data_IF_035377916348
#
_entry.id   IF_035377916348
#
_cell.length_a   1.000
_cell.length_b   1.000
_cell.length_c   1.000
_cell.angle_alpha   90.00
_cell.angle_beta   90.00
_cell.angle_gamma   90.00
#
_symmetry.space_group_name_H-M   'P 1'
#
loop_
_entity.id
_entity.type
_entity.pdbx_description
1 polymer ?
#
# COMPACT_ATOMS: atom_id res chain seq x y z
N UNK A 1 -12.34 -43.74 -3.39
CA UNK A 1 -12.84 -42.35 -3.90
C UNK A 1 -12.27 -41.24 -2.93
N UNK A 2 -12.54 -40.87 -1.61
CA UNK A 2 -12.87 -40.25 -0.48
C UNK A 2 -11.14 -39.85 -0.24
N UNK A 3 -10.28 -40.71 -0.42
CA UNK A 3 -8.88 -40.41 -0.57
C UNK A 3 -8.02 -39.24 -1.84
N UNK A 4 -8.59 -39.37 -2.46
CA UNK A 4 -8.59 -38.84 -3.99
C UNK A 4 -8.83 -37.34 -3.17
N UNK A 5 -9.88 -37.17 -3.41
CA UNK A 5 -10.48 -35.74 -2.67
C UNK A 5 -9.74 -34.58 -1.98
N UNK A 6 -9.42 -35.48 -1.48
CA UNK A 6 -8.65 -34.77 0.10
C UNK A 6 -6.68 -34.51 -0.61
N UNK A 7 -6.26 -35.34 -1.42
CA UNK A 7 -4.70 -35.36 -2.31
C UNK A 7 -5.12 -34.20 -3.18
N UNK A 8 -6.55 -34.10 -3.98
CA UNK A 8 -6.20 -33.04 -4.84
C UNK A 8 -6.97 -31.68 -4.17
N UNK A 9 -7.32 -31.98 -3.27
CA UNK A 9 -7.69 -30.55 -2.15
C UNK A 9 -6.14 -30.09 -2.01
N UNK A 10 -5.03 -31.17 -1.25
CA UNK A 10 -3.90 -30.76 -0.67
C UNK A 10 -3.17 -30.00 -1.91
N UNK A 11 -3.24 -30.94 -2.68
CA UNK A 11 -2.46 -30.43 -4.27
C UNK A 11 -2.64 -29.06 -4.74
N UNK A 12 -4.32 -28.59 -4.91
CA UNK A 12 -4.74 -27.76 -5.34
C UNK A 12 -4.10 -25.96 -4.53
N UNK A 13 -4.81 -26.92 -2.86
CA UNK A 13 -3.15 -25.83 -2.14
C UNK A 13 -2.39 -25.59 -2.27
N UNK A 14 -1.76 -26.71 -2.56
CA UNK A 14 -0.01 -26.18 -2.43
C UNK A 14 0.70 -25.28 -3.83
N UNK A 15 -0.36 -25.86 -4.99
CA UNK A 15 -0.58 -24.58 -6.03
C UNK A 15 -0.93 -23.42 -5.77
N UNK A 16 -2.04 -23.07 -5.08
CA UNK A 16 -2.19 -21.90 -4.61
C UNK A 16 -1.30 -21.28 -3.89
N UNK A 17 -0.79 -22.09 -3.05
CA UNK A 17 0.60 -21.33 -2.15
C UNK A 17 1.52 -20.63 -3.32
N UNK A 18 2.30 -21.36 -4.13
CA UNK A 18 2.94 -21.03 -5.02
C UNK A 18 2.91 -20.08 -5.97
N UNK A 19 1.55 -19.44 -6.25
CA UNK A 19 1.16 -18.73 -7.36
C UNK A 19 1.67 -17.22 -6.91
N UNK A 20 1.98 -16.52 -6.23
CA UNK A 20 2.17 -15.39 -5.33
C UNK A 20 3.50 -15.29 -5.50
N UNK A 21 4.54 -14.17 -5.57
CA UNK A 21 5.58 -13.81 -5.03
C UNK A 21 5.15 -12.22 -4.26
N UNK A 22 5.77 -12.39 -3.00
CA UNK A 22 5.52 -11.20 -2.04
C UNK A 22 7.31 -10.57 -1.53
N UNK A 23 7.51 -8.89 -1.73
CA UNK A 23 8.55 -8.31 -1.42
C UNK A 23 8.52 -7.47 -0.74
N UNK A 24 8.49 -8.30 0.60
CA UNK A 24 8.76 -7.12 2.18
C UNK A 24 9.53 -5.61 1.24
N UNK A 25 8.77 -4.29 1.51
CA UNK A 25 9.22 -3.15 0.73
C UNK A 25 9.80 -2.55 2.23
N UNK A 26 10.66 -1.46 2.62
CA UNK A 26 10.66 -0.58 2.88
C UNK A 26 10.75 1.21 2.98
N UNK A 27 10.24 2.19 3.36
CA UNK A 27 10.68 3.72 3.29
C UNK A 27 11.60 3.90 4.09
N UNK A 28 12.48 4.34 3.43
CA UNK A 28 13.81 5.04 4.23
C UNK A 28 13.76 6.47 5.13
N UNK A 29 12.34 6.81 5.18
CA UNK A 29 11.92 8.31 5.90
C UNK A 29 12.10 7.80 7.09
N UNK A 30 13.20 8.79 7.38
CA UNK A 30 13.34 9.11 9.33
C UNK A 30 12.36 9.98 9.75
N UNK A 31 11.19 9.87 9.81
CA UNK A 31 10.42 11.01 10.94
C UNK A 31 11.22 11.50 12.08
N UNK A 32 12.20 10.98 12.45
CA UNK A 32 12.92 11.42 13.75
C UNK A 32 14.05 12.45 13.71
N UNK A 33 14.37 12.61 12.41
CA UNK A 33 15.85 13.30 11.96
C UNK A 33 15.75 14.49 11.03
N UNK A 34 14.69 14.39 10.87
CA UNK A 34 14.45 15.60 9.60
C UNK A 34 14.23 17.21 10.05
N UNK A 35 15.23 17.82 9.87
CA UNK A 35 15.48 19.20 9.83
C UNK A 35 14.83 20.35 8.54
N UNK A 36 14.02 21.21 8.71
CA UNK A 36 12.89 21.54 7.75
C UNK A 36 13.51 21.39 6.67
N UNK A 37 14.41 21.59 6.24
CA UNK A 37 14.99 21.52 4.74
C UNK A 37 15.09 19.98 4.41
N UNK A 38 15.92 19.37 4.28
CA UNK A 38 15.65 18.01 4.37
C UNK A 38 14.39 16.80 4.39
N UNK A 39 13.76 17.51 5.11
CA UNK A 39 12.37 16.80 5.29
C UNK A 39 11.42 16.94 4.28
N UNK A 40 11.74 17.89 3.46
CA UNK A 40 10.31 17.85 2.56
C UNK A 40 11.05 17.74 1.03
N UNK A 41 12.87 17.91 0.97
CA UNK A 41 13.17 16.78 0.07
C UNK A 41 12.82 15.20 0.29
N UNK A 42 13.13 14.28 0.99
CA UNK A 42 12.96 12.79 1.23
C UNK A 42 11.65 12.99 1.36
N UNK A 43 10.29 13.20 1.21
CA UNK A 43 8.79 13.17 1.06
C UNK A 43 8.65 13.55 -0.60
N UNK A 44 9.27 14.37 -0.82
CA UNK A 44 9.87 14.29 -2.83
C UNK A 44 10.30 13.39 -3.35
N UNK A 45 11.19 12.23 -2.82
CA UNK A 45 12.11 11.15 -3.53
C UNK A 45 11.90 10.07 -2.49
N UNK A 46 10.73 9.84 -2.11
CA UNK A 46 10.24 8.62 -1.13
C UNK A 46 11.31 7.56 -1.96
N UNK A 47 12.14 6.80 -0.76
CA UNK A 47 12.69 5.79 -1.20
C UNK A 47 12.26 4.41 -1.13
N UNK A 48 11.20 3.85 -1.74
CA UNK A 48 10.30 2.35 -1.08
C UNK A 48 11.49 1.52 -1.99
N UNK A 49 11.99 0.56 -1.08
CA UNK A 49 13.25 -0.58 -1.42
C UNK A 49 12.78 -1.63 -0.86
N UNK A 50 13.17 -2.53 -1.92
CA UNK A 50 12.85 -4.35 -1.62
C UNK A 50 14.27 -4.93 -1.57
N UNK A 51 14.42 -5.62 -0.96
CA UNK A 51 15.55 -6.41 -1.24
C UNK A 51 15.59 -7.75 -2.17
N UNK A 52 16.26 -8.20 -3.73
CA UNK A 52 16.42 -9.44 -3.74
C UNK A 52 18.03 -10.20 -3.53
N UNK A 53 18.07 -11.17 -3.65
CA UNK A 53 19.45 -12.05 -3.63
C UNK A 53 19.27 -12.53 -5.05
N UNK A 54 20.69 -12.15 -6.23
CA UNK A 54 21.13 -12.35 -7.19
C UNK A 54 22.32 -13.14 -7.31
N UNK A 55 22.23 -14.74 -8.45
CA UNK A 55 23.58 -15.21 -8.38
C UNK A 55 23.82 -15.83 -7.80
N UNK A 56 25.14 -16.84 -7.63
CA UNK A 56 25.59 -17.56 -6.90
C UNK A 56 27.12 -17.77 -7.12
N UNK A 57 28.17 -17.49 -5.43
CA UNK A 57 26.72 -17.61 -4.33
C UNK A 57 25.76 -16.11 -4.49
N UNK A 58 24.54 -15.93 -3.36
CA UNK A 58 23.59 -14.89 -3.90
C UNK A 58 24.44 -13.60 -3.07
N UNK A 59 24.18 -12.14 -3.98
CA UNK A 59 24.69 -11.15 -3.49
C UNK A 59 23.20 -10.51 -3.13
N UNK A 60 22.90 -9.91 -2.32
CA UNK A 60 21.47 -8.82 -1.67
C UNK A 60 21.95 -7.71 -1.95
N UNK A 61 21.19 -7.05 -2.68
CA UNK A 61 20.79 -6.35 -3.64
C UNK A 61 19.57 -5.59 -3.47
N UNK A 62 19.49 -4.34 -3.20
CA UNK A 62 18.46 -3.27 -2.76
C UNK A 62 17.70 -2.54 -3.93
N UNK A 63 16.68 -3.12 -4.21
CA UNK A 63 16.16 -2.37 -5.67
C UNK A 63 14.99 -1.72 -4.90
N UNK A 64 14.63 -0.20 -5.72
CA UNK A 64 13.78 0.87 -5.60
C UNK A 64 12.44 0.52 -6.77
N UNK A 65 11.52 0.23 -5.60
CA UNK A 65 10.27 0.42 -6.70
C UNK A 65 9.88 1.48 -7.18
N UNK A 66 9.09 1.38 -8.32
CA UNK A 66 8.98 2.47 -9.40
C UNK A 66 7.59 2.51 -9.86
N UNK A 67 6.79 2.48 -9.88
CA UNK A 67 5.43 2.83 -10.84
C UNK A 67 5.34 3.03 -12.56
N UNK A 68 6.22 3.98 -12.98
CA UNK A 68 6.70 4.30 -13.83
C UNK A 68 7.75 3.88 -14.66
N UNK A 69 8.43 2.83 -14.10
CA UNK A 69 9.68 2.37 -14.88
C UNK A 69 9.27 0.73 -15.49
N UNK A 70 9.37 0.48 -16.68
CA UNK A 70 9.17 -0.87 -17.14
C UNK A 70 9.88 -2.24 -16.68
N UNK A 71 11.16 -1.67 -16.36
CA UNK A 71 12.23 -3.17 -16.14
C UNK A 71 13.00 -3.44 -15.42
N UNK A 72 13.09 -4.54 -14.43
CA UNK A 72 14.15 -4.65 -13.92
C UNK A 72 15.24 -4.54 -14.32
N UNK A 73 16.49 -3.76 -13.47
CA UNK A 73 17.58 -3.05 -13.54
C UNK A 73 18.11 -3.38 -12.42
N UNK A 74 19.19 -4.13 -12.59
CA UNK A 74 20.54 -4.35 -11.32
C UNK A 74 21.75 -3.34 -11.80
N UNK A 75 22.25 -2.47 -10.99
CA UNK A 75 23.46 -2.07 -11.17
C UNK A 75 24.87 -2.84 -10.88
N UNK A 76 25.65 -2.89 -12.09
CA UNK A 76 27.28 -3.67 -11.84
C UNK A 76 27.77 -2.88 -11.09
N UNK A 77 28.88 -3.81 -9.98
CA UNK A 77 29.83 -3.25 -9.58
C UNK A 77 31.11 -2.38 -9.93
N UNK A 78 30.70 -1.24 -9.50
CA UNK A 78 32.06 -0.46 -10.07
C UNK A 78 33.10 0.28 -8.94
N UNK A 79 34.34 -0.33 -8.16
CA UNK A 79 35.27 -0.24 -7.56
C UNK A 79 35.26 0.80 -6.81
N UNK A 80 34.46 1.98 -6.93
CA UNK A 80 34.87 3.20 -6.42
C UNK A 80 33.48 3.71 -5.68
N UNK A 81 32.46 3.14 -5.48
CA UNK A 81 31.06 3.36 -4.96
C UNK A 81 31.32 2.72 -3.77
N UNK A 82 30.40 3.44 -2.61
CA UNK A 82 29.63 3.05 -1.59
C UNK A 82 28.62 2.35 -1.54
N UNK A 83 28.16 2.06 -2.63
CA UNK A 83 26.77 1.09 -3.15
C UNK A 83 26.77 0.04 -3.10
N UNK A 84 25.75 -0.59 -2.60
CA UNK A 84 26.10 -1.95 -2.65
C UNK A 84 25.78 -2.52 -4.49
N UNK A 85 26.28 -2.94 -5.05
CA UNK A 85 25.87 -3.12 -6.36
C UNK A 85 25.83 -5.06 -6.67
N UNK A 86 26.12 -5.21 -7.85
CA UNK A 86 25.65 -6.73 -8.53
C UNK A 86 27.11 -6.75 -8.90
N UNK A 87 28.30 -7.57 -8.22
CA UNK A 87 29.56 -8.07 -8.79
C UNK A 87 29.15 -9.43 -9.88
N UNK A 88 28.48 -8.80 -10.98
CA UNK A 88 28.44 -10.56 -12.28
C UNK A 88 30.02 -11.29 -11.95
N UNK A 89 30.85 -11.01 -11.55
CA UNK A 89 32.23 -11.84 -12.06
C UNK A 89 32.43 -12.76 -10.74
N UNK A 90 31.70 -12.60 -9.95
CA UNK A 90 31.19 -13.36 -8.74
C UNK A 90 29.96 -14.88 -8.80
N UNK A 91 29.20 -14.48 -9.56
CA UNK A 91 28.29 -15.59 -10.11
C UNK A 91 28.83 -16.28 -11.09
N UNK A 92 29.00 -17.40 -10.29
CA UNK A 92 28.46 -18.81 -11.29
C UNK A 92 27.48 -18.86 -12.18
N UNK A 93 25.82 -18.42 -12.12
CA UNK A 93 25.07 -18.32 -13.09
C UNK A 93 24.76 -17.65 -13.95
N UNK A 94 25.78 -16.20 -14.33
CA UNK A 94 25.73 -15.02 -14.56
C UNK A 94 25.68 -15.42 -16.02
N UNK A 95 24.93 -14.59 -16.85
CA UNK A 95 24.45 -14.98 -18.17
C UNK A 95 24.50 -13.47 -18.57
N UNK A 96 25.50 -13.25 -19.79
CA UNK A 96 24.84 -11.83 -20.48
C UNK A 96 25.27 -12.21 -21.93
N UNK A 97 23.79 -11.70 -22.89
CA UNK A 97 23.93 -12.07 -24.77
C UNK A 97 24.84 -10.83 -25.60
N UNK A 98 24.95 -9.35 -24.67
CA UNK A 98 25.16 -8.33 -25.42
C UNK A 98 27.00 -8.40 -25.22
N UNK A 99 27.52 -8.25 -26.13
CA UNK A 99 29.57 -8.13 -25.80
C UNK A 99 29.14 -6.45 -25.22
N UNK A 100 28.39 -5.54 -25.83
CA UNK A 100 28.78 -3.99 -25.77
C UNK A 100 27.72 -3.68 -24.55
N UNK A 101 27.61 -2.39 -23.56
CA UNK A 101 26.42 -2.08 -23.41
C UNK A 101 25.48 -1.37 -24.12
N UNK A 102 24.17 -0.81 -24.04
CA UNK A 102 23.24 -0.22 -25.34
C UNK A 102 22.48 0.77 -24.39
N UNK A 103 22.20 2.07 -24.89
CA UNK A 103 21.41 2.60 -24.38
C UNK A 103 19.98 2.22 -24.46
N UNK A 104 19.06 1.29 -23.87
CA UNK A 104 17.71 1.07 -23.76
C UNK A 104 17.01 1.61 -23.27
N UNK A 105 16.89 3.51 -23.26
CA UNK A 105 15.91 4.43 -23.05
C UNK A 105 15.69 4.47 -21.98
N UNK A 106 16.07 4.26 -20.44
CA UNK A 106 16.12 4.26 -19.31
C UNK A 106 17.22 5.56 -18.59
N UNK A 107 16.41 6.29 -18.53
CA UNK A 107 16.93 7.76 -18.35
C UNK A 107 17.54 7.40 -17.41
N UNK A 108 17.54 7.06 -16.25
CA UNK A 108 17.94 6.74 -14.55
C UNK A 108 19.85 5.74 -14.55
N UNK A 109 19.59 5.21 -16.11
CA UNK A 109 20.56 3.95 -15.76
C UNK A 109 21.97 4.43 -16.89
N UNK A 110 21.18 4.60 -17.87
CA UNK A 110 21.99 5.17 -19.20
C UNK A 110 22.76 4.01 -19.90
N UNK A 111 23.49 3.71 -20.05
CA UNK A 111 24.02 1.88 -20.92
C UNK A 111 23.83 1.03 -19.94
N UNK A 112 23.00 -0.01 -20.77
CA UNK A 112 22.92 -1.18 -20.23
C UNK A 112 23.12 -2.35 -20.93
N UNK A 113 23.21 -3.43 -20.41
CA UNK A 113 23.62 -5.05 -20.87
C UNK A 113 22.40 -5.94 -20.63
N UNK A 114 21.85 -6.53 -21.41
CA UNK A 114 20.72 -7.49 -21.36
C UNK A 114 21.60 -8.68 -20.64
N UNK A 115 21.05 -9.07 -19.71
CA UNK A 115 21.86 -10.01 -18.78
C UNK A 115 20.49 -10.90 -17.75
N UNK A 116 21.14 -12.33 -17.35
CA UNK A 116 20.30 -12.99 -16.96
C UNK A 116 21.00 -13.50 -15.71
N UNK A 117 20.66 -14.20 -14.60
CA UNK A 117 20.47 -14.71 -13.48
C UNK A 117 19.85 -15.67 -12.72
N UNK A 118 19.97 -15.75 -11.50
CA UNK A 118 18.88 -16.61 -10.81
C UNK A 118 18.64 -15.30 -9.83
N UNK A 119 17.70 -15.25 -9.30
CA UNK A 119 17.73 -14.15 -8.38
C UNK A 119 15.85 -15.22 -7.19
N UNK A 120 16.62 -14.71 -6.62
CA UNK A 120 16.34 -15.31 -4.99
C UNK A 120 14.86 -14.05 -3.92
N UNK A 121 13.79 -14.23 -3.86
CA UNK A 121 12.78 -13.58 -3.38
C UNK A 121 12.18 -14.26 -2.26
N UNK A 122 12.56 -13.84 -0.88
CA UNK A 122 12.00 -14.55 0.29
C UNK A 122 13.01 -15.98 0.50
N UNK A 123 11.80 -17.09 0.46
CA UNK A 123 12.03 -18.19 0.16
C UNK A 123 12.26 -19.30 -1.46
N UNK A 124 11.76 -18.22 -2.00
CA UNK A 124 11.37 -18.61 -3.76
C UNK A 124 12.79 -18.24 -4.49
N UNK A 125 12.76 -19.45 -5.24
CA UNK A 125 14.26 -19.45 -6.33
C UNK A 125 13.42 -19.08 -7.83
N UNK A 126 13.89 -18.35 -8.64
CA UNK A 126 13.51 -17.80 -9.55
C UNK A 126 14.52 -17.93 -10.75
N UNK A 127 14.45 -19.18 -11.00
CA UNK A 127 15.63 -19.39 -12.23
C UNK A 127 15.50 -18.17 -13.48
N UNK A 128 17.09 -18.06 -14.08
CA UNK A 128 16.73 -17.57 -15.55
C UNK A 128 16.04 -16.21 -16.10
N UNK A 129 16.30 -15.54 -14.81
CA UNK A 129 15.45 -13.76 -14.61
C UNK A 129 16.39 -13.07 -15.69
N UNK A 130 15.85 -12.23 -16.61
CA UNK A 130 16.49 -11.55 -17.40
C UNK A 130 16.11 -9.98 -16.80
N UNK A 131 17.10 -8.99 -16.88
CA UNK A 131 17.39 -7.98 -16.49
C UNK A 131 18.77 -7.10 -17.16
N UNK A 132 17.97 -5.63 -16.90
CA UNK A 132 19.65 -4.49 -17.24
C UNK A 132 20.40 -4.52 -16.62
N UNK A 133 21.76 -5.18 -16.84
CA UNK A 133 22.65 -4.86 -16.00
C UNK A 133 23.57 -3.27 -16.34
N UNK A 134 22.75 -2.36 -15.70
CA UNK A 134 23.59 -0.90 -15.67
C UNK A 134 24.94 -0.31 -15.55
N UNK A 135 25.70 0.14 -15.90
CA UNK A 135 26.95 0.87 -15.55
C UNK A 135 27.10 2.20 -15.26
N UNK A 136 25.80 2.35 -14.81
CA UNK A 136 25.91 3.95 -14.62
C UNK A 136 26.85 4.40 -13.13
N UNK A 137 28.01 5.35 -13.04
CA UNK A 137 28.68 5.37 -12.00
C UNK A 137 28.20 6.79 -10.84
N UNK A 138 26.82 7.46 -11.39
CA UNK A 138 26.61 8.53 -10.75
C UNK A 138 25.35 8.20 -9.80
N UNK A 139 24.93 7.32 -9.72
CA UNK A 139 23.81 7.29 -9.39
C UNK A 139 24.04 6.51 -7.56
N UNK A 140 22.77 6.51 -7.04
CA UNK A 140 22.61 6.42 -5.90
C UNK A 140 21.90 5.33 -5.85
N UNK A 141 21.29 4.37 -6.54
CA UNK A 141 20.43 3.43 -6.03
C UNK A 141 21.36 1.98 -6.71
N UNK A 142 21.09 1.17 -6.26
CA UNK A 142 21.55 -0.19 -6.39
C UNK A 142 20.64 -1.51 -7.33
N UNK A 143 19.76 -0.72 -7.62
CA UNK A 143 18.84 -1.37 -9.11
C UNK A 143 17.30 -0.96 -8.58
N UNK A 144 16.67 -0.90 -9.57
CA UNK A 144 15.23 -0.76 -10.23
C UNK A 144 14.32 -2.32 -10.16
N UNK A 145 13.08 -1.77 -9.59
CA UNK A 145 12.15 -2.85 -10.07
C UNK A 145 11.20 -2.27 -10.78
N UNK A 146 11.11 -2.11 -12.09
CA UNK A 146 9.87 -1.39 -12.56
C UNK A 146 8.41 -2.34 -13.10
N UNK A 147 7.34 -1.87 -12.59
CA UNK A 147 6.27 -2.00 -12.64
C UNK A 147 5.20 -1.66 -13.39
N UNK A 148 5.27 -0.16 -14.39
CA UNK A 148 4.91 0.10 -15.82
C UNK A 148 3.63 -0.82 -16.04
N UNK A 149 2.55 -0.59 -16.97
CA UNK A 149 1.95 -1.52 -17.30
C UNK A 149 2.82 -1.41 -18.78
N UNK A 150 2.83 -3.20 -19.17
CA UNK A 150 3.69 -3.10 -20.33
C UNK A 150 2.58 -3.07 -22.12
N UNK A 151 3.39 -2.72 -22.46
CA UNK A 151 3.43 -2.96 -23.94
C UNK A 151 4.52 -4.55 -24.29
N UNK A 152 3.61 -5.24 -25.35
CA UNK A 152 4.29 -6.51 -25.59
C UNK A 152 5.89 -6.96 -25.66
N UNK A 153 6.45 -5.69 -25.97
CA UNK A 153 8.34 -5.86 -26.65
C UNK A 153 9.15 -5.90 -25.20
N UNK A 154 8.92 -5.57 -23.50
CA UNK A 154 9.82 -5.53 -22.73
C UNK A 154 9.99 -6.96 -21.70
N UNK A 155 11.19 -7.91 -22.64
CA UNK A 155 11.32 -9.00 -22.02
C UNK A 155 11.79 -8.96 -20.54
N UNK A 156 12.28 -7.40 -20.07
CA UNK A 156 13.07 -7.40 -18.76
C UNK A 156 12.17 -7.07 -17.59
N UNK A 157 10.20 -6.78 -18.00
CA UNK A 157 9.83 -6.40 -16.75
C UNK A 157 9.70 -8.01 -16.11
N UNK A 158 9.71 -7.98 -14.95
CA UNK A 158 9.91 -8.87 -13.80
C UNK A 158 8.07 -9.49 -13.94
N UNK A 159 7.33 -8.98 -14.07
CA UNK A 159 5.95 -9.58 -13.81
C UNK A 159 5.78 -10.54 -14.94
N UNK A 160 5.87 -9.41 -16.31
CA UNK A 160 5.78 -10.58 -17.29
C UNK A 160 6.61 -11.91 -17.72
N UNK A 161 7.68 -11.76 -16.95
CA UNK A 161 8.86 -12.83 -17.07
C UNK A 161 8.30 -14.07 -15.72
N UNK A 162 7.78 -13.79 -14.56
CA UNK A 162 6.75 -14.79 -13.54
C UNK A 162 5.88 -15.02 -14.42
N UNK A 163 5.36 -14.39 -15.02
CA UNK A 163 3.82 -14.93 -15.62
C UNK A 163 4.13 -15.80 -16.89
N UNK A 164 5.07 -15.81 -17.88
CA UNK A 164 5.56 -16.69 -19.01
C UNK A 164 6.63 -17.94 -18.45
N UNK A 165 7.04 -17.73 -17.20
CA UNK A 165 7.19 -19.11 -16.43
C UNK A 165 6.44 -19.83 -15.79
N UNK A 166 5.13 -19.84 -16.18
CA UNK A 166 3.81 -19.87 -14.75
C UNK A 166 4.22 -19.98 -13.46
N UNK A 167 5.44 -18.97 -13.11
CA UNK A 167 4.84 -18.73 -11.43
C UNK A 167 4.04 -17.78 -10.90
N UNK A 168 3.62 -17.35 -11.72
CA UNK A 168 2.34 -16.50 -11.34
C UNK A 168 1.42 -16.59 -12.65
N UNK A 169 -0.20 -17.02 -12.19
CA UNK A 169 -1.13 -16.77 -13.01
C UNK A 169 -1.80 -16.26 -13.74
N UNK A 170 -1.56 -14.58 -12.80
CA UNK A 170 -2.40 -13.40 -13.08
C UNK A 170 -1.13 -12.26 -13.15
N UNK A 171 -1.31 -11.19 -13.98
CA UNK A 171 -0.29 -9.98 -14.29
C UNK A 171 -0.86 -9.18 -12.79
N UNK A 172 -0.73 -9.59 -12.15
CA UNK A 172 -1.40 -8.61 -10.94
C UNK A 172 -0.51 -8.28 -9.92
N UNK A 173 -0.90 -7.19 -9.27
CA UNK A 173 -0.10 -6.98 -8.08
C UNK A 173 -0.81 -5.35 -7.14
N UNK A 174 -0.69 -5.52 -5.93
CA UNK A 174 -0.98 -4.46 -5.18
C UNK A 174 0.10 -4.29 -4.34
N UNK A 175 0.02 -2.92 -3.61
CA UNK A 175 0.60 -2.65 -2.20
C UNK A 175 -0.24 -2.98 -1.06
N UNK A 176 0.39 -3.75 0.00
CA UNK A 176 -0.25 -3.34 1.11
C UNK A 176 0.57 -3.40 2.41
N UNK A 177 0.26 -1.74 2.63
CA UNK A 177 0.89 -0.94 3.46
C UNK A 177 0.70 -1.33 5.38
N UNK A 178 1.91 -1.41 6.32
CA UNK A 178 1.29 -2.13 7.75
C UNK A 178 0.65 -0.75 8.03
N UNK A 179 -0.07 -1.07 8.74
CA UNK A 179 -1.18 0.15 9.56
C UNK A 179 -0.15 0.54 10.98
N UNK A 180 1.00 -0.28 11.59
CA UNK A 180 1.62 0.14 12.37
C UNK A 180 2.89 0.66 12.25
N UNK A 181 3.34 0.17 11.12
CA UNK A 181 4.58 1.08 10.55
C UNK A 181 4.65 1.82 9.59
N UNK A 182 4.35 3.23 9.29
CA UNK A 182 4.65 3.73 8.12
C UNK A 182 5.76 3.47 7.37
N UNK A 183 6.75 3.49 7.19
CA UNK A 183 7.65 2.87 6.55
C UNK A 183 7.76 1.53 6.12
N UNK A 184 7.03 0.80 6.12
CA UNK A 184 7.29 -0.89 6.09
C UNK A 184 5.27 -1.26 5.08
N UNK A 185 5.68 -1.97 4.40
CA UNK A 185 4.53 -2.77 3.56
C UNK A 185 5.17 -4.23 3.26
N UNK A 186 4.19 -4.81 2.12
CA UNK A 186 4.29 -5.79 1.06
C UNK A 186 4.00 -5.53 -0.07
N UNK A 187 4.34 -5.39 -1.27
CA UNK A 187 4.27 -5.74 -2.56
C UNK A 187 3.65 -7.38 -3.06
N UNK A 188 2.91 -6.98 -3.33
CA UNK A 188 2.12 -8.64 -3.65
C UNK A 188 2.08 -8.81 -4.96
N UNK A 189 2.40 -9.74 -5.89
CA UNK A 189 2.55 -10.17 -7.19
C UNK A 189 1.39 -11.76 -7.23
N UNK A 190 0.84 -11.54 -8.08
CA UNK A 190 0.35 -13.02 -8.90
C UNK A 190 -1.66 -13.14 -7.89
N UNK A 191 -1.60 -12.39 -6.73
CA UNK A 191 -2.83 -12.66 -6.45
C UNK A 191 -3.92 -11.35 -6.32
N UNK A 192 -5.23 -11.24 -6.05
CA UNK A 192 -6.17 -10.53 -5.67
C UNK A 192 -6.26 -10.60 -3.77
N UNK A 193 -6.00 -9.33 -3.54
CA UNK A 193 -6.44 -8.89 -1.90
C UNK A 193 -7.39 -9.76 -1.42
N UNK A 194 -8.38 -9.91 -2.16
CA UNK A 194 -9.47 -11.61 -1.63
C UNK A 194 -9.64 -12.84 -1.35
N UNK A 195 -8.05 -12.77 -2.41
CA UNK A 195 -7.75 -14.03 -2.74
C UNK A 195 -6.44 -14.75 -1.58
N UNK A 196 -5.63 -13.37 -0.85
CA UNK A 196 -4.62 -13.25 -0.19
C UNK A 196 -5.26 -12.95 1.57
N UNK A 197 -5.97 -12.38 1.41
CA UNK A 197 -6.90 -11.71 2.88
C UNK A 197 -8.48 -12.02 3.04
N UNK A 198 -8.89 -12.91 2.09
CA UNK A 198 -10.33 -13.56 2.87
C UNK A 198 -11.11 -12.74 3.84
N UNK A 199 -10.37 -12.14 4.61
CA UNK A 199 -11.03 -12.09 5.77
C UNK A 199 -11.08 -10.23 6.11
N UNK A 200 -10.05 -9.63 4.95
CA UNK A 200 -10.19 -7.91 5.23
C UNK A 200 -10.91 -8.01 3.57
N UNK A 201 -10.67 -8.45 2.97
CA UNK A 201 -11.49 -7.69 1.58
C UNK A 201 -12.24 -9.07 0.82
N UNK A 202 -13.67 -8.17 0.61
CA UNK A 202 -14.95 -9.58 0.00
C UNK A 202 -14.38 -8.90 -1.40
N UNK A 203 -14.45 -10.15 -2.33
CA UNK A 203 -14.30 -10.01 -4.01
C UNK A 203 -15.85 -9.15 -4.55
N UNK A 204 -17.15 -9.47 -3.68
CA UNK A 204 -17.94 -8.34 -4.25
C UNK A 204 -18.00 -7.01 -3.79
N UNK A 205 -17.41 -6.25 -3.45
CA UNK A 205 -16.72 -5.25 -3.01
C UNK A 205 -15.69 -4.62 -4.01
N UNK A 206 -14.99 -5.46 -5.14
CA UNK A 206 -14.39 -4.97 -5.49
C UNK A 206 -14.80 -4.66 -7.10
N UNK A 207 -14.60 -3.60 -7.38
CA UNK A 207 -14.81 -2.57 -8.27
C UNK A 207 -13.15 -2.20 -9.39
N UNK A 208 -14.01 -2.02 -11.16
CA UNK A 208 -12.55 -2.18 -11.48
C UNK A 208 -13.14 -1.02 -12.95
N UNK A 209 -11.59 -0.36 -12.93
CA UNK A 209 -11.92 0.43 -14.17
C UNK A 209 -10.80 0.29 -15.69
N UNK A 210 -11.27 0.86 -16.68
CA UNK A 210 -10.21 0.10 -17.48
C UNK A 210 -9.12 1.47 -17.45
N UNK A 211 -7.76 0.93 -17.89
CA UNK A 211 -6.17 1.88 -17.87
C UNK A 211 -6.81 2.90 -18.96
N UNK A 212 -6.30 4.05 -19.01
CA UNK A 212 -6.08 4.96 -19.76
C UNK A 212 -5.23 5.12 -20.64
N UNK A 213 -5.11 4.84 -21.82
CA UNK A 213 -4.23 4.52 -22.74
C UNK A 213 -4.22 5.67 -23.61
N UNK A 214 -3.18 6.87 -23.83
CA UNK A 214 -3.19 7.84 -24.14
C UNK A 214 -1.95 7.59 -25.55
N UNK A 215 -0.92 6.99 -25.09
CA UNK A 215 -0.19 6.35 -26.20
C UNK A 215 0.96 4.86 -25.70
N UNK A 216 1.30 4.12 -26.45
CA UNK A 216 1.80 2.89 -25.96
C UNK A 216 2.64 2.73 -25.11
N UNK A 217 3.45 4.11 -25.38
CA UNK A 217 4.60 4.27 -24.66
C UNK A 217 4.34 5.10 -23.54
N UNK A 218 3.59 5.68 -23.55
CA UNK A 218 3.10 6.68 -22.26
C UNK A 218 2.19 5.77 -21.82
N UNK A 219 1.98 4.81 -21.48
CA UNK A 219 0.58 4.04 -20.63
C UNK A 219 1.38 4.16 -19.13
N UNK A 220 0.17 4.95 -17.96
CA UNK A 220 0.81 4.50 -16.90
C UNK A 220 -0.84 4.54 -16.11
N UNK A 221 -0.22 4.06 -14.80
CA UNK A 221 -1.37 3.94 -14.01
C UNK A 221 -1.94 5.17 -13.83
N UNK A 222 -3.28 5.11 -14.23
CA UNK A 222 -4.14 6.71 -14.20
C UNK A 222 -5.79 6.05 -14.18
N UNK A 223 -6.45 6.87 -13.36
CA UNK A 223 -8.40 6.88 -13.23
C UNK A 223 -8.21 8.13 -13.69
N UNK A 224 -9.86 8.44 -13.89
CA UNK A 224 -10.44 9.95 -14.04
C UNK A 224 -11.30 10.58 -12.70
N UNK A 225 -10.70 11.19 -12.16
CA UNK A 225 -11.75 11.78 -11.55
C UNK A 225 -12.61 13.00 -12.34
N UNK A 226 -14.00 13.13 -12.09
CA UNK A 226 -14.80 13.62 -12.75
C UNK A 226 -15.37 15.25 -11.94
N UNK A 227 -15.22 15.06 -10.78
CA UNK A 227 -15.31 15.72 -9.78
C UNK A 227 -14.26 15.88 -8.47
N UNK A 228 -14.36 17.39 -8.30
CA UNK A 228 -13.05 17.13 -6.76
C UNK A 228 -14.23 18.45 -6.26
N UNK A 229 -14.15 18.24 -4.99
CA UNK A 229 -15.35 18.26 -3.92
C UNK A 229 -14.48 19.03 -2.62
N UNK A 230 -14.56 20.24 -2.30
CA UNK A 230 -14.01 20.59 -1.25
C UNK A 230 -15.20 22.02 -0.41
N UNK A 231 -15.81 21.63 0.72
CA UNK A 231 -16.73 22.25 1.35
C UNK A 231 -17.61 22.55 0.41
N UNK A 232 -17.69 23.81 -0.05
CA UNK A 232 -18.87 24.03 -0.61
C UNK A 232 -18.12 24.70 -2.06
N UNK A 233 -16.77 24.55 -2.53
CA UNK A 233 -16.39 24.67 -3.65
C UNK A 233 -16.32 22.79 -4.35
N UNK A 234 -16.73 23.24 -5.92
CA UNK A 234 -16.91 21.98 -6.79
C UNK A 234 -16.19 22.33 -8.21
N UNK A 235 -14.65 21.13 -8.28
CA UNK A 235 -14.25 21.36 -10.01
C UNK A 235 -14.96 20.47 -10.29
N UNK A 236 -15.83 20.32 -11.27
CA UNK A 236 -16.52 19.88 -11.97
C UNK A 236 -15.95 18.93 -13.65
N UNK A 237 -14.11 19.34 -13.69
CA UNK A 237 -13.90 19.21 -14.95
C UNK A 237 -13.23 17.13 -15.14
N UNK A 238 -13.33 17.11 -15.84
CA UNK A 238 -12.91 15.67 -15.45
C UNK A 238 -11.39 15.90 -15.76
N UNK A 239 -10.36 15.03 -14.68
CA UNK A 239 -9.03 15.42 -14.50
C UNK A 239 -8.41 13.87 -14.62
N UNK A 240 -7.67 13.28 -15.39
CA UNK A 240 -6.99 12.55 -15.04
C UNK A 240 -5.52 12.16 -14.07
N UNK A 241 -5.23 11.76 -12.99
CA UNK A 241 -4.61 11.45 -12.06
C UNK A 241 -4.23 9.95 -12.48
N UNK A 242 -2.52 10.07 -12.41
CA UNK A 242 -1.62 9.24 -12.22
C UNK A 242 -1.32 8.74 -10.64
N UNK A 243 -0.84 7.32 -10.30
CA UNK A 243 -0.32 6.89 -9.34
C UNK A 243 1.44 6.94 -9.08
N UNK A 244 1.88 7.36 -8.12
CA UNK A 244 2.99 7.49 -7.87
C UNK A 244 3.30 6.76 -6.18
N UNK A 245 4.72 6.13 -6.07
CA UNK A 245 4.95 5.61 -4.98
C UNK A 245 6.46 6.34 -4.85
N UNK A 246 6.85 7.34 -5.77
CA UNK A 246 7.82 8.48 -5.61
C UNK A 246 8.00 9.46 -4.62
N UNK A 247 6.19 9.82 -4.21
CA UNK A 247 6.66 11.24 -3.65
C UNK A 247 5.28 10.47 -2.34
N UNK A 248 5.20 11.89 -1.32
CA UNK A 248 4.45 10.86 -0.36
C UNK A 248 3.26 11.97 -0.69
N UNK A 249 2.88 13.14 -1.55
CA UNK A 249 1.91 14.46 -1.88
C UNK A 249 0.97 13.82 -3.37
N UNK A 250 -0.36 14.51 -3.06
CA UNK A 250 -1.10 14.72 -3.82
C UNK A 250 -0.58 15.88 -5.01
N UNK A 251 -0.27 15.51 -6.09
CA UNK A 251 0.28 17.01 -6.64
C UNK A 251 -0.88 17.42 -7.57
N UNK A 252 -0.92 18.62 -7.42
CA UNK A 252 -2.16 18.96 -8.27
C UNK A 252 -1.54 20.28 -9.08
N UNK A 253 -1.60 20.97 -10.49
CA UNK A 253 -1.70 22.01 -11.61
C UNK A 253 -1.43 23.42 -10.48
N UNK A 254 -0.76 24.12 -10.71
CA UNK A 254 -0.75 25.59 -9.95
C UNK A 254 -2.07 26.29 -10.12
N UNK A 255 -2.62 25.89 -11.58
CA UNK A 255 -4.11 27.00 -11.77
C UNK A 255 -4.93 26.17 -10.32
N UNK A 256 -4.82 25.34 -9.91
CA UNK A 256 -5.76 25.33 -8.97
C UNK A 256 -5.60 25.43 -7.62
N UNK A 257 -4.33 26.10 -7.39
CA UNK A 257 -3.85 26.23 -6.12
C UNK A 257 -5.05 27.40 -5.10
N UNK A 258 -5.05 28.50 -5.78
CA UNK A 258 -5.88 29.07 -5.01
C UNK A 258 -7.11 28.94 -4.31
N UNK A 259 -7.58 27.86 -5.08
CA UNK A 259 -8.83 27.25 -3.97
C UNK A 259 -8.84 26.05 -2.98
N UNK A 260 -7.72 25.84 -3.49
CA UNK A 260 -6.91 25.03 -2.06
C UNK A 260 -6.05 25.74 -0.48
N UNK A 261 -5.79 26.76 -1.37
CA UNK A 261 -5.05 27.68 -0.24
C UNK A 261 -6.00 28.71 0.69
N UNK A 262 -8.02 28.65 0.03
CA UNK A 262 -8.42 29.29 0.55
C UNK A 262 -9.46 28.75 1.62
N UNK A 263 -9.11 27.15 1.43
CA UNK A 263 -9.66 26.11 2.34
C UNK A 263 -9.03 25.60 3.61
N UNK A 264 -7.49 25.64 3.09
CA UNK A 264 -6.65 24.64 4.22
C UNK A 264 -5.89 25.59 4.45
N UNK A 265 -5.40 26.70 3.92
CA UNK A 265 -4.25 27.63 4.22
C UNK A 265 -4.43 28.75 5.09
N UNK A 266 -4.01 28.53 5.62
CA UNK A 266 -4.07 30.27 7.17
C UNK A 266 -3.15 30.88 6.93
N UNK A 267 -2.70 32.20 6.32
CA UNK A 267 -1.61 32.57 6.05
C UNK A 267 -0.67 33.41 7.34
N UNK A 268 -1.52 33.26 8.15
CA UNK A 268 -0.93 33.74 9.56
C UNK A 268 -0.09 32.38 10.26
N UNK A 269 -0.63 31.39 10.06
CA UNK A 269 -0.24 29.87 10.53
C UNK A 269 0.52 29.45 9.99
N UNK A 270 0.61 29.23 8.18
CA UNK A 270 1.25 28.01 7.24
C UNK A 270 2.17 29.01 6.75
N UNK A 271 3.21 28.27 6.71
CA UNK A 271 4.51 29.05 5.92
C UNK A 271 4.65 28.56 4.22
N UNK A 272 4.51 29.22 2.74
CA UNK A 272 4.64 29.24 1.66
C UNK A 272 6.27 28.78 1.19
N UNK A 273 6.84 27.62 0.66
CA UNK A 273 7.84 27.08 0.88
C UNK A 273 7.54 26.93 -0.84
N UNK A 274 8.85 27.37 -1.65
CA UNK A 274 9.08 26.95 -2.93
C UNK A 274 10.15 26.15 -3.21
N UNK A 275 10.42 25.61 -3.77
CA UNK A 275 11.48 25.20 -4.30
C UNK A 275 12.06 25.65 -6.04
N UNK A 276 13.37 24.91 -6.00
CA UNK A 276 13.95 25.26 -7.17
C UNK A 276 13.65 25.10 -8.86
N UNK A 277 12.56 23.69 -7.95
CA UNK A 277 11.65 23.12 -9.29
C UNK A 277 10.66 23.77 -9.27
N UNK A 278 9.80 25.17 -8.84
CA UNK A 278 8.68 25.43 -8.95
C UNK A 278 7.54 24.67 -8.31
N UNK A 279 7.69 23.89 -7.01
CA UNK A 279 7.11 23.34 -6.63
C UNK A 279 6.21 24.14 -5.30
N UNK A 280 5.48 24.33 -5.04
CA UNK A 280 4.23 25.11 -3.73
C UNK A 280 3.81 24.15 -3.13
N UNK A 281 4.48 24.18 -1.47
CA UNK A 281 3.98 23.62 -0.85
C UNK A 281 3.75 24.51 0.70
N UNK A 282 3.15 23.56 1.68
CA UNK A 282 2.70 24.78 2.77
C UNK A 282 3.18 23.97 4.16
N UNK A 283 3.78 24.80 4.83
CA UNK A 283 4.04 24.04 6.48
C UNK A 283 3.58 25.14 7.52
N UNK A 284 3.01 24.33 8.13
CA UNK A 284 2.00 25.14 9.06
C UNK A 284 2.61 24.70 10.90
N UNK A 285 1.89 26.01 11.67
CA UNK A 285 2.62 25.62 12.96
C UNK A 285 1.78 24.33 13.48
N UNK A 286 2.41 23.72 14.56
CA UNK A 286 2.10 22.14 14.93
C UNK A 286 0.65 22.77 15.87
N UNK A 287 0.54 23.72 15.90
CA UNK A 287 -0.72 24.67 16.68
C UNK A 287 -2.15 24.80 16.05
N UNK A 288 -1.62 24.73 14.62
CA UNK A 288 -2.82 24.62 13.52
C UNK A 288 -3.82 23.96 13.95
N UNK A 289 -5.35 24.49 13.69
CA UNK A 289 -6.68 23.54 14.25
C UNK A 289 -7.13 23.50 13.05
N UNK A 290 -6.54 21.89 12.44
CA UNK A 290 -7.17 21.31 11.27
C UNK A 290 -8.08 20.10 11.34
N UNK A 291 -8.84 20.29 12.63
CA UNK A 291 -10.54 20.00 12.59
C UNK A 291 -11.56 20.27 12.68
N UNK A 292 -11.17 21.97 12.08
CA UNK A 292 -12.10 22.91 11.47
C UNK A 292 -12.51 22.53 9.90
N UNK A 293 -11.39 21.93 9.00
CA UNK A 293 -11.09 21.91 7.78
C UNK A 293 -11.98 21.22 7.35
N UNK A 294 -12.37 21.38 5.91
CA UNK A 294 -13.11 20.61 5.05
C UNK A 294 -12.31 18.99 4.64
N UNK A 295 -13.13 17.99 4.55
CA UNK A 295 -12.63 17.20 3.27
C UNK A 295 -12.21 17.24 2.50
N UNK A 296 -11.18 17.00 1.58
CA UNK A 296 -11.67 16.56 0.02
C UNK A 296 -11.84 15.32 -0.32
N UNK A 297 -13.13 15.53 -1.46
CA UNK A 297 -13.69 14.46 -1.60
C UNK A 297 -13.16 14.03 -3.61
N UNK A 298 -12.95 13.39 -3.82
CA UNK A 298 -12.48 12.50 -5.29
C UNK A 298 -13.56 11.67 -5.93
N UNK A 299 -14.68 12.13 -6.81
CA UNK A 299 -15.63 11.29 -7.07
C UNK A 299 -14.87 10.84 -9.13
N UNK A 300 -14.90 9.48 -8.99
CA UNK A 300 -15.03 8.87 -10.15
C UNK A 300 -15.71 7.84 -10.79
N UNK A 301 -16.43 8.71 -11.79
CA UNK A 301 -17.96 7.76 -12.52
C UNK A 301 -17.54 6.87 -12.71
N UNK A 302 -16.04 6.10 -13.37
CA UNK A 302 -15.93 4.98 -13.93
C UNK A 302 -15.78 3.54 -13.00
N UNK A 303 -15.12 4.57 -11.98
CA UNK A 303 -15.09 3.54 -10.29
C UNK A 303 -16.80 3.65 -9.53
N UNK A 304 -17.95 4.43 -9.97
CA UNK A 304 -18.75 5.16 -9.21
C UNK A 304 -18.38 4.45 -7.83
N UNK A 305 -17.43 5.42 -7.47
CA UNK A 305 -16.80 5.66 -6.24
C UNK A 305 -16.32 6.99 -5.52
N UNK A 306 -16.36 7.60 -4.77
CA UNK A 306 -15.97 9.00 -4.15
C UNK A 306 -14.54 8.45 -3.03
N UNK A 307 -13.71 8.90 -3.28
CA UNK A 307 -12.36 8.74 -2.61
C UNK A 307 -12.32 9.84 -1.80
N UNK A 308 -12.26 9.59 -0.55
CA UNK A 308 -12.56 10.71 0.94
C UNK A 308 -11.20 10.93 1.55
N UNK A 309 -10.69 12.24 1.62
CA UNK A 309 -9.55 12.30 2.32
C UNK A 309 -10.36 13.12 3.16
N UNK A 310 -9.75 12.97 4.79
CA UNK A 310 -9.88 13.68 5.47
C UNK A 310 -9.02 14.82 6.06
N UNK A 311 -9.15 15.82 6.84
CA UNK A 311 -8.71 16.95 7.02
C UNK A 311 -7.13 16.26 7.71
N UNK A 312 -7.44 15.77 8.60
CA UNK A 312 -6.30 15.22 9.50
C UNK A 312 -5.28 14.35 8.84
N UNK A 313 -5.84 13.17 7.96
CA UNK A 313 -5.10 13.27 6.64
C UNK A 313 -4.29 13.33 5.70
N UNK A 314 -5.00 15.00 5.45
CA UNK A 314 -3.77 16.13 4.67
C UNK A 314 -2.69 16.71 5.64
N UNK A 315 -2.51 16.27 6.59
CA UNK A 315 -1.81 17.23 7.19
C UNK A 315 -0.63 16.43 7.95
N UNK A 316 0.64 16.15 6.66
CA UNK A 316 1.45 15.32 7.88
C UNK A 316 2.03 15.88 9.17
N UNK A 317 2.26 15.07 10.28
CA UNK A 317 2.40 15.44 11.21
C UNK A 317 4.21 15.18 11.62
N UNK A 318 4.93 16.03 11.46
CA UNK A 318 6.37 16.42 11.83
C UNK A 318 6.67 16.67 13.36
N UNK A 319 7.59 17.07 13.85
CA UNK A 319 8.06 16.51 15.09
C UNK A 319 7.95 18.41 15.27
N UNK A 320 7.69 19.37 14.85
CA UNK A 320 7.18 20.82 15.28
C UNK A 320 6.28 21.37 14.40
N UNK A 321 6.26 20.40 13.54
CA UNK A 321 5.07 21.62 12.18
C UNK A 321 4.60 20.72 11.69
N UNK A 322 3.38 20.79 10.92
CA UNK A 322 2.39 20.29 10.00
C UNK A 322 2.71 20.38 8.42
N UNK A 323 2.71 19.19 7.77
CA UNK A 323 3.07 19.57 6.66
C UNK A 323 2.04 19.64 5.90
N UNK A 324 1.33 20.43 4.74
CA UNK A 324 0.38 19.83 3.81
C UNK A 324 0.83 19.05 2.84
N UNK A 325 -0.43 18.18 2.92
CA UNK A 325 0.23 16.80 1.77
C UNK A 325 -0.02 17.09 0.43
N UNK A 326 -0.65 18.52 -0.16
CA UNK A 326 -0.69 18.40 -1.34
C UNK A 326 0.26 19.28 -1.93
N UNK A 327 0.76 19.42 -3.22
CA UNK A 327 2.02 19.98 -3.61
C UNK A 327 1.37 20.76 -4.97
N UNK A 328 1.67 22.02 -5.37
CA UNK A 328 1.22 22.21 -6.21
C UNK A 328 2.48 22.39 -7.33
N UNK A 329 2.32 21.81 -8.84
CA UNK A 329 2.93 21.97 -9.44
C UNK A 329 2.81 22.99 -10.81
N UNK A 330 4.04 23.44 -11.51
CA UNK A 330 4.07 24.06 -12.66
C UNK A 330 3.22 23.32 -14.07
N UNK A 331 3.15 21.86 -14.06
CA UNK A 331 2.81 20.89 -15.00
C UNK A 331 1.43 20.47 -14.50
N UNK A 332 0.92 20.44 -15.75
CA UNK A 332 -0.53 20.26 -15.90
C UNK A 332 -0.96 18.85 -15.14
N UNK A 333 -0.12 18.08 -14.60
CA UNK A 333 -0.37 17.09 -13.90
C UNK A 333 -0.89 16.50 -13.23
N UNK A 334 -2.19 16.11 -12.56
CA UNK A 334 -2.70 15.38 -11.53
C UNK A 334 -1.85 13.95 -11.07
N UNK A 335 -1.27 13.55 -9.61
CA UNK A 335 -0.60 12.38 -9.18
C UNK A 335 -1.32 12.34 -7.68
N UNK A 336 -1.42 11.30 -7.56
CA UNK A 336 -2.39 10.65 -6.43
C UNK A 336 -0.30 9.97 -5.33
N UNK A 337 -0.15 10.72 -4.63
CA UNK A 337 1.40 9.80 -4.27
C UNK A 337 1.00 8.70 -3.06
N UNK A 338 1.97 8.44 -2.66
CA UNK A 338 2.27 7.37 -1.47
C UNK A 338 1.18 7.52 -0.20
N UNK A 339 0.97 8.94 0.29
CA UNK A 339 -0.43 9.47 1.10
C UNK A 339 -1.71 8.52 0.30
N UNK A 340 -2.06 8.86 -0.40
CA UNK A 340 -3.25 8.67 -1.21
C UNK A 340 -3.16 6.41 -1.40
N UNK A 341 -2.06 5.62 -1.68
CA UNK A 341 -1.74 4.31 -2.09
C UNK A 341 -1.97 4.16 -0.54
N UNK A 342 -1.74 4.41 0.25
CA UNK A 342 -1.59 3.74 1.65
C UNK A 342 -3.02 3.66 2.43
N UNK A 343 -4.10 4.92 1.83
CA UNK A 343 -5.45 5.00 2.39
C UNK A 343 -5.95 4.02 1.77
N UNK A 344 -5.77 3.58 0.31
CA UNK A 344 -6.56 2.88 -0.48
C UNK A 344 -5.70 1.84 -1.39
N UNK A 345 -6.36 0.42 -1.09
CA UNK A 345 -5.75 -0.33 -1.60
C UNK A 345 -5.96 -0.94 -3.34
N UNK A 346 -5.36 -0.52 -4.05
CA UNK A 346 -5.25 -0.49 -5.53
C UNK A 346 -4.73 -1.49 -6.01
N UNK A 347 -5.53 -2.73 -6.81
CA UNK A 347 -5.45 -3.58 -7.68
C UNK A 347 -4.43 -3.23 -9.16
N UNK A 348 -3.34 -3.43 -9.58
CA UNK A 348 -2.72 -3.06 -11.13
C UNK A 348 -3.01 -4.62 -11.75
N UNK A 349 -4.17 -4.91 -12.66
CA UNK A 349 -3.90 -5.94 -13.85
C UNK A 349 -3.51 -5.28 -14.99
N UNK A 350 -2.12 -5.76 -15.50
CA UNK A 350 -1.31 -5.47 -16.52
C UNK A 350 -1.62 -6.34 -17.56
N UNK A 351 -1.97 -7.45 -17.47
CA UNK A 351 -3.16 -8.68 -18.20
C UNK A 351 -4.46 -8.15 -18.93
N UNK A 352 -5.26 -7.82 -18.02
CA UNK A 352 -6.45 -6.98 -18.10
C UNK A 352 -6.71 -5.28 -18.67
N UNK A 353 -5.56 -4.67 -19.02
CA UNK A 353 -5.23 -3.31 -18.76
C UNK A 353 -6.20 -2.88 -17.61
N UNK A 354 -6.83 -3.05 -16.69
CA UNK A 354 -7.41 -2.80 -15.53
C UNK A 354 -6.81 -1.83 -14.18
N UNK A 355 -7.63 -1.07 -13.62
CA UNK A 355 -7.05 -0.73 -12.21
C UNK A 355 -8.41 -1.42 -11.42
N UNK A 356 -8.04 -1.89 -10.72
CA UNK A 356 -8.91 -2.09 -9.33
C UNK A 356 -8.95 -1.57 -8.16
N UNK A 357 -10.05 -1.52 -7.35
CA UNK A 357 -9.83 -0.66 -5.91
C UNK A 357 -11.34 -1.62 -5.38
N UNK A 358 -11.11 -1.93 -3.96
CA UNK A 358 -11.97 -2.46 -3.19
C UNK A 358 -12.96 -1.42 -2.70
N UNK A 359 -14.30 -1.21 -2.28
CA UNK A 359 -15.19 -0.50 -1.53
C UNK A 359 -15.14 -1.02 -0.39
N UNK A 360 -14.43 -0.45 0.53
CA UNK A 360 -14.51 -0.18 2.13
C UNK A 360 -15.82 0.40 2.25
N UNK A 361 -16.65 -0.64 2.81
CA UNK A 361 -18.17 -0.02 2.80
C UNK A 361 -17.32 0.16 4.68
N UNK A 362 -17.69 1.59 4.95
CA UNK A 362 -17.58 2.10 6.15
C UNK A 362 -17.62 1.41 7.17
N UNK A 363 -16.29 0.95 7.87
CA UNK A 363 -16.34 0.09 8.77
C UNK A 363 -17.46 -0.34 9.46
N UNK A 364 -18.24 -1.70 9.11
CA UNK A 364 -19.26 -2.02 9.65
C UNK A 364 -18.26 -2.85 11.27
N UNK A 365 -17.93 -1.31 12.04
CA UNK A 365 -17.34 -1.56 13.21
C UNK A 365 -17.32 -2.62 13.97
N UNK A 366 -15.85 -2.69 14.01
CA UNK A 366 -16.14 -4.51 14.74
C UNK A 366 -16.50 -4.31 16.24
N UNK A 367 -16.88 -3.41 16.75
CA UNK A 367 -17.63 -2.74 17.68
C UNK A 367 -18.57 -3.48 18.03
N UNK A 368 -19.47 -4.19 17.06
CA UNK A 368 -20.51 -5.02 16.80
C UNK A 368 -20.36 -6.51 17.69
N UNK A 369 -19.04 -7.07 17.60
CA UNK A 369 -18.49 -8.72 18.49
C UNK A 369 -18.55 -7.94 19.83
N UNK A 370 -17.53 -6.49 19.66
CA UNK A 370 -17.33 -6.45 21.42
C UNK A 370 -18.46 -6.10 22.09
N UNK A 371 -19.97 -5.23 21.48
CA UNK A 371 -20.95 -5.25 21.57
C UNK A 371 -21.94 -6.53 22.43
N UNK A 372 -21.89 -7.50 21.51
CA UNK A 372 -22.09 -8.95 21.80
C UNK A 372 -21.57 -9.74 22.73
N UNK A 373 -20.20 -9.56 22.87
CA UNK A 373 -19.68 -10.32 24.19
C UNK A 373 -19.61 -9.52 25.28
N UNK A 374 -20.15 -8.02 25.36
CA UNK A 374 -20.66 -7.81 26.62
C UNK A 374 -22.14 -7.93 26.83
N UNK A 375 -22.72 -8.09 25.35
CA UNK A 375 -24.08 -8.27 26.06
C UNK A 375 -24.11 -9.72 26.76
N UNK A 376 -23.49 -11.05 26.28
CA UNK A 376 -23.46 -12.03 26.71
C UNK A 376 -22.85 -12.39 28.16
N UNK A 377 -21.70 -11.02 28.45
CA UNK A 377 -21.57 -11.61 29.65
C UNK A 377 -21.97 -10.86 30.73
N UNK A 378 -23.16 -10.23 30.32
CA UNK A 378 -23.88 -8.89 31.10
C UNK A 378 -25.04 -9.90 31.30
N UNK A 379 -25.46 -10.68 30.30
CA UNK A 379 -26.99 -11.51 30.59
C UNK A 379 -26.26 -12.97 31.30
N UNK A 380 -25.04 -13.46 31.32
CA UNK A 380 -24.60 -14.20 32.05
C UNK A 380 -24.42 -13.84 33.65
N UNK A 381 -23.85 -12.49 33.73
CA UNK A 381 -24.26 -12.48 35.44
C UNK A 381 -25.25 -12.19 35.83
N UNK A 382 -26.53 -11.62 35.20
CA UNK A 382 -28.02 -11.68 35.48
C UNK A 382 -28.65 -12.94 35.71
N UNK A 383 -28.18 -13.76 34.93
CA UNK A 383 -28.68 -15.24 35.36
C UNK A 383 -28.06 -16.08 36.24
N UNK A 384 -27.16 -15.69 36.83
CA UNK A 384 -26.60 -16.23 38.07
C UNK A 384 -26.92 -15.47 39.13
N UNK A 385 -27.05 -13.95 39.20
CA UNK A 385 -27.54 -13.63 40.15
C UNK A 385 -29.21 -13.73 40.55
N UNK A 386 -30.05 -14.12 39.38
CA UNK A 386 -31.29 -14.27 39.82
C UNK A 386 -31.41 -15.49 40.60
N UNK A 387 -30.23 -16.85 40.15
CA UNK A 387 -30.74 -17.86 40.28
C UNK A 387 -29.94 -18.31 41.78
N UNK A 388 -28.76 -16.97 42.25
CA UNK A 388 -28.70 -17.30 43.57
C UNK A 388 -29.56 -16.65 44.12
N UNK A 389 -30.34 -15.38 43.94
CA UNK A 389 -31.28 -15.18 44.73
C UNK A 389 -32.76 -15.65 44.84
N UNK A 390 -32.85 -17.05 43.89
CA UNK A 390 -34.06 -18.03 44.28
C UNK A 390 -33.17 -18.88 45.27
N UNK A 391 -32.06 -19.13 45.08
CA UNK A 391 -31.77 -20.29 46.26
C UNK A 391 -31.52 -19.51 47.94
N UNK A 392 -31.37 -18.50 48.29
CA UNK A 392 -31.76 -17.19 48.93
C UNK A 392 -33.21 -17.66 49.38
N UNK A 393 -33.75 -17.56 48.69
CA UNK A 393 -35.62 -17.45 48.92
C UNK A 393 -36.21 -18.74 49.62
N UNK A 394 -35.61 -19.93 48.27
CA UNK A 394 -35.53 -21.12 49.12
C UNK A 394 -34.96 -21.83 50.41
N UNK A 395 -33.60 -21.27 50.77
CA UNK A 395 -33.60 -21.38 52.08
C UNK A 395 -34.16 -20.98 53.04
N UNK A 396 -34.73 -19.44 52.81
CA UNK A 396 -35.47 -18.96 53.52
C UNK A 396 -36.88 -19.54 54.37
N UNK A 397 -37.46 -19.67 53.28
CA UNK A 397 -39.02 -20.53 52.94
C UNK A 397 -38.54 -21.69 54.12
N UNK A 398 -37.66 -22.94 53.64
CA UNK A 398 -37.19 -23.84 54.72
C UNK A 398 -36.91 -23.45 56.04
N UNK A 399 -36.15 -22.46 56.12
CA UNK A 399 -36.15 -21.79 57.86
C UNK A 399 -37.24 -21.74 58.72
N UNK A 400 -38.24 -20.38 57.62
CA UNK A 400 -39.95 -20.68 58.24
C UNK A 400 -40.47 -21.64 58.47
N UNK A 401 -40.47 -22.63 57.65
CA UNK A 401 -41.43 -23.80 57.55
C UNK A 401 -40.51 -24.93 59.00
N UNK A 402 -39.07 -25.39 59.34
CA UNK A 402 -38.82 -25.67 60.40
C UNK A 402 -39.27 -24.94 61.88
N UNK A 403 -39.22 -23.23 61.52
CA UNK A 403 -39.69 -22.35 63.02
C UNK A 403 -40.89 -22.77 63.12
N UNK A 404 -41.76 -23.16 61.95
CA UNK A 404 -43.28 -23.02 62.05
C UNK A 404 -43.41 -24.36 62.72
N UNK A 405 -42.89 -25.90 62.24
CA UNK A 405 -42.50 -26.85 62.76
C UNK A 405 -41.99 -27.19 64.77
N UNK A 406 -41.22 -26.46 64.61
CA UNK A 406 -40.81 -26.40 66.34
C UNK A 406 -41.98 -25.57 67.35
N UNK A 407 -42.89 -24.44 66.88
CA UNK A 407 -43.65 -24.04 67.26
C UNK A 407 -44.88 -25.03 67.24
N UNK A 408 -45.06 -25.55 66.85
CA UNK A 408 -46.33 -26.96 67.05
C UNK A 408 -46.07 -27.82 68.36
N UNK A 409 -44.62 -28.10 68.44
CA UNK A 409 -44.31 -28.89 68.75
C UNK A 409 -44.37 -28.68 70.55
N UNK A 410 -44.76 -27.34 71.33
CA UNK A 410 -44.74 -26.64 72.32
C UNK A 410 -46.43 -26.42 72.27
N UNK A 411 -47.23 -26.93 72.14
CA UNK A 411 -48.43 -26.68 72.32
C UNK A 411 -48.57 -27.92 73.28
N UNK A 412 -48.82 -27.39 74.69
CA UNK A 412 -49.56 -28.84 75.96
C UNK A 412 -50.54 -29.36 75.31
N UNK A 413 -51.00 -30.41 75.19
CA UNK A 413 -52.31 -30.67 75.11
C UNK A 413 -53.10 -30.91 76.50
#
# INVERSE_FOLDING_TARGET
MKNIKYYIIFFLNILEIIAQIIFPFKNNIFLSSLTEGNFITELFDLNITTNIYIGTPYQKIPLRIKLRLFNLVILSFQSNNKIITYNQNNSKTFKSNDSRPIYYGVPEIGFSRKSNDIIKVNSQILDDINFLLGYDTNKTESGLLGLKPLDSYYQFNLINQLKKKNIIFSQIFYFKFSKNNFNEGELIIGKYPHEYEKKIYDKNNYITSNLIVKKPLEQFYEINIDQIKIGNLSISENQIFSFSLENYFIQIPYIYKKYFENEFVNNTKCKKIENDINRIFYVCDKDYDISKLNNIQFYSHSLNYTFIINADELFFKGKDKLIFAIVFMAQLEWSFGYMFLRKYTFVFEQDKKLIGFYKFDDFKNSNSFFLWVIIIIFGSTIIVLISYIHHLLKKKRKLRANELIENYEYLPL
#
